data_IF_324875512642
#
_entry.id   IF_324875512642
#
_cell.length_a   1.000
_cell.length_b   1.000
_cell.length_c   1.000
_cell.angle_alpha   90.00
_cell.angle_beta   90.00
_cell.angle_gamma   90.00
#
_symmetry.space_group_name_H-M   'P 1'
#
loop_
_entity.id
_entity.type
_entity.pdbx_description
1 polymer ?
#
# COMPACT_ATOMS: atom_id res chain seq x y z
N UNK A 1 -8.57 -4.15 11.30
CA UNK A 1 -8.03 -2.81 11.39
C UNK A 1 -6.84 -2.64 10.38
N UNK A 2 -6.53 -1.78 9.24
CA UNK A 2 -5.31 -2.14 8.63
C UNK A 2 -4.47 -0.86 9.07
N UNK A 3 -3.50 -1.01 9.61
CA UNK A 3 -2.31 0.22 9.96
C UNK A 3 -1.85 -0.19 8.48
N UNK A 4 -1.24 0.85 8.13
CA UNK A 4 -0.16 1.46 6.96
C UNK A 4 1.30 2.21 7.73
N UNK A 5 1.82 1.83 7.27
CA UNK A 5 3.53 2.01 7.58
C UNK A 5 3.60 2.80 6.25
N UNK A 6 4.01 4.40 7.01
CA UNK A 6 4.32 5.20 6.08
C UNK A 6 5.62 5.79 5.84
N UNK A 7 6.51 5.07 6.57
CA UNK A 7 7.91 5.27 6.27
C UNK A 7 8.89 5.90 7.40
N UNK A 8 9.71 6.33 7.03
CA UNK A 8 10.74 7.07 8.36
C UNK A 8 10.51 8.46 7.80
N UNK A 9 9.88 8.96 8.56
CA UNK A 9 9.95 10.90 8.87
C UNK A 9 10.98 11.56 9.50
N UNK A 10 11.74 12.39 9.45
CA UNK A 10 12.36 13.61 10.05
C UNK A 10 11.71 14.28 10.91
N UNK A 11 11.84 14.57 11.95
CA UNK A 11 10.97 15.51 12.64
C UNK A 11 12.37 16.72 13.77
N UNK A 12 12.37 17.16 14.07
CA UNK A 12 14.06 18.11 15.17
C UNK A 12 15.25 16.96 14.73
N UNK A 13 15.30 16.57 13.68
CA UNK A 13 16.72 15.53 13.75
C UNK A 13 16.36 14.36 14.08
N UNK A 14 15.51 13.75 14.22
CA UNK A 14 15.07 12.66 14.69
C UNK A 14 14.35 11.52 13.80
N UNK A 15 14.46 10.52 13.38
CA UNK A 15 13.85 9.68 12.47
C UNK A 15 12.76 9.01 13.50
N UNK A 16 11.55 9.31 12.89
CA UNK A 16 10.63 8.46 12.93
C UNK A 16 9.70 7.37 12.49
N UNK A 17 9.03 6.77 12.81
CA UNK A 17 8.58 5.68 11.86
C UNK A 17 7.01 5.71 11.82
N UNK A 18 6.04 6.93 10.71
CA UNK A 18 4.86 6.67 10.96
C UNK A 18 3.89 5.78 10.47
N UNK A 19 3.33 5.93 11.26
CA UNK A 19 1.94 4.15 11.06
C UNK A 19 0.44 5.11 11.11
N UNK A 20 -0.16 4.71 9.87
CA UNK A 20 -1.50 5.40 9.84
C UNK A 20 -2.30 4.15 10.74
N UNK A 21 -2.74 4.41 11.81
CA UNK A 21 -3.65 3.08 11.83
C UNK A 21 -5.18 3.85 12.17
N UNK A 22 -5.76 3.13 11.68
CA UNK A 22 -7.66 3.89 11.61
C UNK A 22 -8.33 2.97 12.46
N UNK A 23 -8.57 3.04 13.42
CA UNK A 23 -10.06 2.03 13.97
C UNK A 23 -11.53 3.16 13.82
N UNK A 24 -12.54 2.83 13.64
CA UNK A 24 -14.10 2.76 13.36
C UNK A 24 -14.32 4.35 13.85
N UNK A 25 -13.71 5.14 14.88
CA UNK A 25 -13.82 6.52 15.19
C UNK A 25 -12.90 7.48 15.01
N UNK A 26 -11.67 7.25 14.61
CA UNK A 26 -10.28 8.08 14.78
C UNK A 26 -9.72 7.14 13.63
N UNK A 27 -8.84 7.79 12.85
CA UNK A 27 -8.06 7.98 11.96
C UNK A 27 -6.50 8.87 12.48
N UNK A 28 -5.56 8.30 12.64
CA UNK A 28 -4.48 8.84 13.32
C UNK A 28 -3.39 8.12 12.71
N UNK A 29 -2.61 9.02 12.65
CA UNK A 29 -1.28 9.65 11.97
C UNK A 29 -0.58 9.10 13.59
N UNK A 30 0.46 7.88 13.59
CA UNK A 30 1.52 8.32 14.76
C UNK A 30 2.40 8.10 13.93
N UNK A 31 3.49 9.34 14.91
CA UNK A 31 4.98 9.41 14.84
C UNK A 31 5.54 8.22 16.15
N UNK A 32 6.11 7.35 16.18
CA UNK A 32 6.86 6.50 16.91
C UNK A 32 8.13 6.87 16.59
N UNK A 33 8.76 7.79 18.20
CA UNK A 33 10.45 7.79 17.91
C UNK A 33 10.98 6.81 18.55
N UNK A 34 12.12 6.20 17.42
CA UNK A 34 12.66 5.02 17.51
C UNK A 34 13.35 5.02 18.50
N UNK A 35 13.88 5.92 19.34
CA UNK A 35 14.46 5.64 20.75
C UNK A 35 13.71 5.80 21.61
N UNK A 36 12.52 5.67 21.81
CA UNK A 36 11.75 5.42 23.69
C UNK A 36 10.09 4.96 22.71
N UNK A 37 10.13 4.30 23.31
CA UNK A 37 8.20 3.83 22.89
C UNK A 37 7.48 4.81 23.41
N UNK A 38 8.01 5.53 24.51
CA UNK A 38 6.80 6.61 24.92
C UNK A 38 6.49 7.78 24.42
N UNK A 39 6.69 7.93 23.27
CA UNK A 39 6.60 9.20 22.73
C UNK A 39 5.35 9.24 21.46
N UNK A 40 3.92 8.51 21.67
CA UNK A 40 3.23 8.57 20.75
C UNK A 40 2.33 9.99 20.61
N UNK A 41 2.40 10.86 19.85
CA UNK A 41 2.34 11.95 19.63
C UNK A 41 0.86 11.67 18.31
N UNK A 42 -0.29 12.17 18.95
CA UNK A 42 -1.53 12.18 18.33
C UNK A 42 -1.60 13.32 17.64
N UNK A 43 -1.32 13.16 16.09
CA UNK A 43 -1.77 14.29 14.98
C UNK A 43 -3.45 14.80 15.17
N UNK A 44 -3.33 15.55 14.19
CA UNK A 44 -4.84 16.13 14.00
C UNK A 44 -5.82 14.93 13.35
N UNK A 45 -6.71 15.15 13.78
CA UNK A 45 -7.70 14.20 13.01
C UNK A 45 -7.52 14.53 11.42
N UNK A 46 -8.11 13.48 10.66
CA UNK A 46 -8.13 13.54 9.27
C UNK A 46 -9.91 14.41 9.11
N UNK A 47 -9.64 15.36 8.33
CA UNK A 47 -10.73 16.34 7.66
C UNK A 47 -12.12 15.55 7.47
N UNK A 48 -11.88 13.52 7.14
CA UNK A 48 -13.12 12.98 6.60
C UNK A 48 -12.90 11.65 7.51
N UNK A 49 -12.65 11.17 8.45
CA UNK A 49 -13.09 10.10 9.25
C UNK A 49 -13.13 8.91 8.50
N UNK A 50 -12.12 7.89 8.76
CA UNK A 50 -11.59 6.64 7.18
C UNK A 50 -11.39 5.53 7.73
N UNK A 51 -11.74 4.29 7.09
CA UNK A 51 -11.23 3.16 6.98
C UNK A 51 -10.86 2.73 5.59
N UNK A 52 -9.66 1.69 5.43
CA UNK A 52 -9.32 1.31 4.64
C UNK A 52 -9.22 2.01 3.13
N UNK A 53 -8.53 3.09 3.55
CA UNK A 53 -8.29 3.95 2.51
C UNK A 53 -6.39 4.07 2.27
N UNK A 54 -5.67 4.56 0.78
CA UNK A 54 -4.82 4.70 1.09
C UNK A 54 -3.77 5.41 1.62
N UNK A 55 -2.78 5.75 1.83
CA UNK A 55 -1.84 6.54 2.15
C UNK A 55 -0.77 6.41 1.83
N UNK A 56 -0.39 7.70 1.37
CA UNK A 56 0.97 7.59 0.36
C UNK A 56 1.91 9.11 1.02
N UNK A 57 3.45 9.12 1.07
CA UNK A 57 4.06 10.17 1.33
C UNK A 57 4.91 10.45 0.28
N UNK A 58 3.81 11.45 -0.24
CA UNK A 58 4.88 12.27 -1.33
C UNK A 58 6.22 12.75 -1.28
N UNK A 59 7.23 13.68 -1.79
CA UNK A 59 8.39 13.33 -2.48
C UNK A 59 8.49 15.01 -1.39
N UNK A 60 7.84 15.72 -1.52
CA UNK A 60 7.75 17.02 -0.41
C UNK A 60 7.63 16.56 1.41
N UNK A 61 7.51 15.55 1.75
CA UNK A 61 6.87 14.69 2.97
C UNK A 61 5.84 15.24 3.52
N UNK A 62 4.68 15.30 2.92
CA UNK A 62 3.69 15.62 2.85
C UNK A 62 2.61 14.11 2.49
N UNK A 63 1.81 13.90 2.88
CA UNK A 63 0.75 12.82 3.11
C UNK A 63 -0.38 13.29 2.27
N UNK A 64 -0.39 12.11 0.92
CA UNK A 64 -1.63 12.02 0.34
C UNK A 64 -2.89 10.33 0.89
N UNK A 65 -3.53 11.09 1.11
CA UNK A 65 -4.93 10.32 1.38
C UNK A 65 -6.04 9.52 0.55
N UNK A 66 -6.16 8.76 -0.05
CA UNK A 66 -6.83 9.01 -1.34
C UNK A 66 -8.67 8.07 -0.38
N UNK A 67 -9.55 7.92 -0.75
CA UNK A 67 -10.99 7.08 -0.74
C UNK A 67 -11.44 6.59 1.00
N UNK A 68 -11.58 5.43 0.59
CA UNK A 68 -11.68 4.36 1.90
C UNK A 68 -13.63 4.40 2.47
N UNK A 69 -13.63 4.10 3.31
CA UNK A 69 -15.03 4.08 4.01
C UNK A 69 -15.07 5.08 5.27
N UNK A 70 -16.16 5.83 5.26
CA UNK A 70 -16.18 7.17 6.25
C UNK A 70 -17.10 6.31 7.48
N UNK A 71 -17.23 7.02 8.18
CA UNK A 71 -18.71 6.86 9.60
C UNK A 71 -19.16 6.24 9.43
N UNK A 72 -19.71 6.63 8.60
CA UNK A 72 -21.88 6.24 8.40
C UNK A 72 -21.35 4.71 7.17
N UNK A 73 -20.41 4.11 7.09
CA UNK A 73 -20.08 2.54 6.36
C UNK A 73 -19.92 3.06 4.92
N UNK A 74 -19.76 4.47 4.06
CA UNK A 74 -20.09 5.06 3.06
C UNK A 74 -18.34 4.41 2.01
N UNK A 75 -18.67 4.37 1.01
CA UNK A 75 -17.14 4.49 0.15
C UNK A 75 -17.17 5.85 -0.01
N UNK A 76 -15.91 6.48 0.31
CA UNK A 76 -15.91 7.69 -0.47
C UNK A 76 -15.14 8.04 -1.63
N UNK A 77 -14.89 9.01 -2.63
CA UNK A 77 -14.17 9.45 -3.16
C UNK A 77 -13.18 10.33 -2.87
N UNK A 78 -13.55 10.78 -1.13
CA UNK A 78 -12.41 12.14 -1.16
C UNK A 78 -11.02 12.21 -1.00
N UNK A 79 -10.12 12.82 -1.43
CA UNK A 79 -9.10 13.16 -1.30
C UNK A 79 -8.19 14.55 -0.09
N UNK A 80 -7.32 13.93 0.56
CA UNK A 80 -6.62 14.85 1.57
C UNK A 80 -5.59 14.87 1.58
N UNK A 81 -4.56 15.94 1.48
CA UNK A 81 -3.21 15.68 1.84
C UNK A 81 -2.62 16.50 2.93
N UNK A 82 -2.49 15.58 3.99
CA UNK A 82 -2.23 16.04 5.14
C UNK A 82 -0.36 16.72 5.45
N UNK A 83 -0.14 17.85 5.91
CA UNK A 83 1.10 18.10 6.11
C UNK A 83 1.96 17.67 7.89
N UNK A 84 2.37 17.05 8.11
CA UNK A 84 2.95 16.72 9.16
C UNK A 84 4.01 17.82 9.49
N UNK A 85 4.32 18.58 9.54
CA UNK A 85 5.19 19.72 9.79
C UNK A 85 4.05 21.41 10.18
N UNK A 86 2.66 21.17 9.67
CA UNK A 86 1.74 22.12 10.23
C UNK A 86 1.03 21.59 11.21
N UNK A 87 0.40 20.31 11.27
CA UNK A 87 -0.29 18.91 11.44
C UNK A 87 -2.09 19.43 11.00
N UNK A 88 -1.44 20.03 9.59
CA UNK A 88 -3.20 20.32 8.98
C UNK A 88 -3.54 19.49 7.87
N UNK A 89 -4.61 18.93 7.40
CA UNK A 89 -5.47 18.21 6.26
C UNK A 89 -6.14 19.61 5.50
N UNK A 90 -5.93 19.36 4.26
CA UNK A 90 -6.31 20.19 3.28
C UNK A 90 -7.44 19.31 2.28
N UNK A 91 -8.36 18.98 2.07
CA UNK A 91 -8.82 18.59 0.84
C UNK A 91 -8.49 18.79 -0.47
N UNK A 92 -8.47 18.20 -1.42
CA UNK A 92 -7.63 18.16 -2.52
C UNK A 92 -9.21 17.52 -3.37
N UNK A 93 -9.10 17.14 -5.09
CA UNK A 93 -9.89 17.15 -5.53
C UNK A 93 -9.83 15.85 -5.22
N UNK A 94 -11.53 15.12 -5.54
CA UNK A 94 -12.03 13.76 -5.70
C UNK A 94 -11.36 12.74 -6.75
N UNK A 95 -11.42 11.21 -6.17
CA UNK A 95 -10.94 10.71 -7.00
C UNK A 95 -12.30 10.14 -8.44
N UNK A 96 -12.28 9.90 -9.19
CA UNK A 96 -13.28 9.89 -10.10
C UNK A 96 -13.87 8.56 -9.70
N UNK A 97 -13.87 7.56 -9.31
CA UNK A 97 -14.39 6.60 -8.46
C UNK A 97 -14.34 6.29 -7.41
N UNK A 98 -15.38 6.50 -6.40
CA UNK A 98 -14.71 6.00 -4.95
C UNK A 98 -14.55 4.72 -4.67
N UNK A 99 -13.36 4.44 -3.67
CA UNK A 99 -13.00 3.26 -3.61
C UNK A 99 -12.33 2.83 -2.31
N UNK A 100 -12.30 1.89 -1.59
CA UNK A 100 -11.60 1.52 -0.41
C UNK A 100 -10.85 0.12 -1.01
N UNK A 101 -9.62 0.05 -0.09
CA UNK A 101 -8.89 -1.04 -0.49
C UNK A 101 -7.75 -1.29 -1.42
N UNK A 102 -8.08 -0.12 -1.91
CA UNK A 102 -6.96 0.29 -3.53
C UNK A 102 -5.58 0.53 -2.76
N UNK A 103 -4.83 0.50 -3.55
CA UNK A 103 -3.26 0.91 -3.60
C UNK A 103 -3.32 2.51 -4.20
N UNK A 104 -2.18 3.23 -3.31
CA UNK A 104 -1.77 4.59 -3.72
C UNK A 104 -0.06 4.30 -3.98
N UNK A 105 0.79 4.78 -4.96
CA UNK A 105 1.89 4.43 -5.10
C UNK A 105 2.47 6.03 -5.48
N UNK A 106 3.65 6.31 -5.19
CA UNK A 106 4.30 7.12 -5.24
C UNK A 106 5.17 6.71 -6.60
N UNK A 107 5.46 7.33 -7.73
CA UNK A 107 6.31 7.10 -8.78
C UNK A 107 7.26 7.86 -8.80
N UNK A 108 8.14 7.72 -9.94
CA UNK A 108 9.65 7.79 -9.70
C UNK A 108 9.60 9.68 -10.14
N UNK A 109 8.88 9.97 -11.23
CA UNK A 109 8.46 11.50 -11.44
C UNK A 109 7.73 12.03 -10.47
N UNK A 110 7.39 11.49 -9.66
CA UNK A 110 6.77 12.53 -8.24
C UNK A 110 4.86 12.18 -8.99
N UNK A 111 4.53 11.66 -9.31
CA UNK A 111 3.01 11.69 -9.34
C UNK A 111 2.68 10.47 -8.71
N UNK A 112 1.11 10.18 -8.58
CA UNK A 112 0.85 8.93 -7.40
C UNK A 112 0.00 8.21 -8.80
N UNK A 113 -0.12 7.24 -8.65
CA UNK A 113 -1.12 5.91 -9.28
C UNK A 113 -1.75 5.89 -8.31
N UNK A 114 -3.09 5.09 -8.32
CA UNK A 114 -4.20 4.92 -7.08
C UNK A 114 -4.69 3.64 -8.43
N UNK A 115 -4.74 2.78 -8.00
CA UNK A 115 -5.21 1.23 -8.76
C UNK A 115 -6.37 0.69 -7.96
N UNK A 116 -7.04 0.01 -8.70
CA UNK A 116 -8.10 -0.79 -8.12
C UNK A 116 -8.62 -0.47 -6.68
N UNK A 117 -9.05 -1.95 -5.95
CA UNK A 117 -9.91 -1.65 -4.84
C UNK A 117 -11.17 -1.95 -5.01
N UNK A 118 -12.14 -1.67 -4.26
CA UNK A 118 -13.64 -1.80 -4.32
C UNK A 118 -14.43 -0.79 -4.35
N UNK A 119 -15.45 -0.60 -5.33
CA UNK A 119 -16.88 0.44 -5.20
C UNK A 119 -17.77 -0.20 -4.64
N UNK A 120 -18.77 0.82 -4.49
CA UNK A 120 -20.22 -0.03 -4.19
C UNK A 120 -20.84 -1.02 -5.40
N UNK A 121 -19.74 -0.92 -6.48
CA UNK A 121 -20.15 -1.98 -7.95
C UNK A 121 -19.42 -3.12 -7.56
N UNK A 122 -18.47 -3.23 -6.60
CA UNK A 122 -17.42 -4.10 -6.64
C UNK A 122 -15.93 -4.01 -7.05
N UNK A 123 -14.78 -4.66 -7.07
CA UNK A 123 -13.93 -4.28 -7.32
C UNK A 123 -13.83 -4.30 -9.00
N UNK A 124 -12.66 -3.18 -8.94
CA UNK A 124 -12.17 -1.95 -10.06
C UNK A 124 -11.01 -2.57 -10.98
N UNK A 125 -11.15 -2.46 -12.03
CA UNK A 125 -9.88 -2.49 -12.91
C UNK A 125 -9.09 -1.26 -13.32
N UNK A 126 -9.72 -0.13 -12.65
CA UNK A 126 -9.71 1.32 -13.05
C UNK A 126 -8.34 2.03 -12.19
N UNK A 127 -7.83 2.76 -12.83
CA UNK A 127 -6.33 3.44 -11.61
C UNK A 127 -6.78 4.64 -12.34
N UNK A 128 -6.29 5.58 -11.63
CA UNK A 128 -6.16 7.21 -11.26
C UNK A 128 -4.51 7.67 -11.78
N UNK A 129 -4.50 8.89 -12.24
CA UNK A 129 -2.89 9.64 -11.93
C UNK A 129 -3.20 10.88 -10.83
N UNK A 130 -2.57 11.36 -9.70
CA UNK A 130 -2.49 12.20 -8.94
C UNK A 130 -1.33 12.82 -9.92
N UNK A 131 -0.89 13.88 -10.05
CA UNK A 131 0.06 15.29 -9.98
C UNK A 131 0.03 15.91 -8.59
N UNK A 132 0.85 15.74 -7.48
CA UNK A 132 0.97 16.65 -6.57
C UNK A 132 1.47 18.38 -6.95
N UNK A 133 2.08 18.67 -8.17
CA UNK A 133 2.87 19.51 -8.92
C UNK A 133 1.73 20.49 -9.21
N UNK A 134 0.54 19.80 -9.66
CA UNK A 134 -0.83 20.47 -10.12
C UNK A 134 -1.74 19.68 -9.43
N UNK A 135 -2.19 19.82 -8.05
CA UNK A 135 -3.43 19.52 -7.15
C UNK A 135 -4.28 20.22 -8.15
N UNK A 136 -4.28 21.09 -8.45
CA UNK A 136 -5.69 21.95 -9.34
C UNK A 136 -6.19 20.82 -10.41
N UNK A 137 -5.86 20.70 -11.24
CA UNK A 137 -6.03 19.51 -11.89
C UNK A 137 -6.65 17.93 -11.64
N UNK A 138 -6.96 17.74 -10.09
CA UNK A 138 -7.29 16.54 -9.82
C UNK A 138 -6.75 15.45 -10.17
N UNK A 139 -7.70 14.71 -9.65
CA UNK A 139 -7.08 12.90 -10.65
C UNK A 139 -7.79 12.74 -11.93
N UNK A 140 -6.88 12.06 -12.46
CA UNK A 140 -6.78 11.53 -13.95
C UNK A 140 -7.31 10.45 -14.23
N UNK A 141 -8.35 10.04 -14.82
CA UNK A 141 -8.71 8.55 -15.17
C UNK A 141 -7.70 8.40 -16.19
N UNK A 142 -7.25 7.22 -15.89
CA UNK A 142 -5.90 6.06 -16.81
C UNK A 142 -7.10 5.68 -17.85
N UNK A 143 -6.71 5.58 -19.10
CA UNK A 143 -7.51 4.85 -20.46
C UNK A 143 -7.19 3.19 -20.70
N UNK A 144 -5.85 2.99 -20.02
CA UNK A 144 -5.60 1.81 -19.86
C UNK A 144 -6.27 1.31 -18.48
N UNK A 145 -6.76 -0.19 -18.18
CA UNK A 145 -7.25 -0.72 -17.26
C UNK A 145 -6.52 -1.58 -17.09
N UNK A 146 -6.17 -2.48 -15.63
CA UNK A 146 -5.92 -3.53 -15.13
C UNK A 146 -6.61 -4.68 -16.15
N UNK A 147 -5.76 -6.23 -16.16
CA UNK A 147 -6.48 -6.74 -16.95
C UNK A 147 -7.51 -7.65 -16.07
N UNK A 148 -7.37 -7.88 -14.34
CA UNK A 148 -8.16 -8.28 -13.23
C UNK A 148 -8.69 -7.30 -12.38
N UNK A 149 -9.91 -7.02 -12.10
CA UNK A 149 -10.22 -6.44 -11.25
C UNK A 149 -9.88 -6.88 -9.58
N UNK A 150 -9.28 -5.83 -9.07
CA UNK A 150 -8.57 -6.30 -7.94
C UNK A 150 -8.77 -5.30 -6.73
N UNK A 151 -8.80 -5.86 -5.39
CA UNK A 151 -9.05 -5.59 -4.10
C UNK A 151 -8.06 -6.12 -2.92
N UNK A 152 -7.44 -5.58 -1.73
CA UNK A 152 -6.28 -5.91 -0.88
C UNK A 152 -5.09 -5.96 -1.52
N UNK A 153 -5.07 -5.68 -2.96
CA UNK A 153 -3.71 -6.20 -3.24
C UNK A 153 -2.38 -5.25 -2.82
N UNK A 154 -1.45 -5.88 -3.30
CA UNK A 154 -0.34 -4.84 -3.15
C UNK A 154 0.33 -4.23 -4.65
N UNK A 155 0.81 -2.93 -4.59
CA UNK A 155 1.16 -1.94 -5.50
C UNK A 155 3.10 -1.64 -4.81
N UNK A 156 4.07 -2.54 -5.53
CA UNK A 156 5.33 -1.96 -5.33
C UNK A 156 6.04 -1.71 -5.70
N UNK A 157 6.63 -0.73 -6.27
CA UNK A 157 7.32 0.19 -7.17
C UNK A 157 9.00 -0.48 -6.97
N UNK A 158 9.33 -1.00 -8.55
CA UNK A 158 10.68 -1.47 -8.37
C UNK A 158 11.76 -0.88 -8.31
N UNK A 159 12.91 -1.20 -8.64
CA UNK A 159 14.18 0.07 -8.66
C UNK A 159 14.33 0.69 -9.73
N UNK A 160 13.77 -0.21 -10.55
CA UNK A 160 13.63 0.77 -12.60
C UNK A 160 12.35 1.51 -12.90
N UNK A 161 11.60 1.59 -11.57
CA UNK A 161 10.64 2.61 -11.48
C UNK A 161 9.39 2.04 -12.01
N UNK A 162 9.21 0.96 -12.64
CA UNK A 162 7.91 0.46 -13.00
C UNK A 162 7.00 -0.22 -11.53
N UNK A 163 6.22 -0.38 -11.01
CA UNK A 163 5.09 -0.90 -9.89
C UNK A 163 4.66 -1.97 -10.43
N UNK A 164 4.67 -3.03 -10.00
CA UNK A 164 4.62 -4.56 -9.37
C UNK A 164 2.80 -4.24 -8.98
N UNK A 165 2.27 -4.81 -9.55
CA UNK A 165 0.75 -4.70 -9.11
C UNK A 165 0.31 -6.33 -8.76
N UNK A 166 -0.08 -6.72 -7.37
CA UNK A 166 0.15 -8.29 -7.12
C UNK A 166 -1.25 -8.90 -6.95
N UNK A 167 -1.99 -9.98 -6.92
CA UNK A 167 -3.06 -10.64 -6.07
C UNK A 167 -4.16 -9.53 -6.18
N UNK A 168 -5.33 -9.71 -5.31
CA UNK A 168 -6.23 -9.04 -4.62
C UNK A 168 -7.62 -9.54 -5.72
N UNK A 169 -6.95 -10.69 -6.39
CA UNK A 169 -7.89 -10.97 -7.30
C UNK A 169 -8.31 -12.57 -7.09
N UNK A 170 -9.20 -13.31 -7.65
CA UNK A 170 -9.35 -14.92 -7.77
C UNK A 170 -8.57 -16.06 -8.23
N UNK A 171 -8.02 -15.25 -9.30
CA UNK A 171 -7.14 -16.21 -9.88
C UNK A 171 -5.55 -15.97 -9.72
N UNK A 172 -4.95 -15.33 -8.78
CA UNK A 172 -3.84 -14.76 -8.27
C UNK A 172 -3.18 -14.43 -9.29
N UNK A 173 -3.71 -13.19 -9.77
CA UNK A 173 -2.79 -12.54 -10.89
C UNK A 173 -1.71 -11.48 -10.45
N UNK A 174 -0.91 -10.84 -11.01
CA UNK A 174 -0.18 -9.67 -11.49
C UNK A 174 0.38 -9.01 -12.56
N UNK A 175 0.33 -7.80 -12.50
CA UNK A 175 0.65 -7.20 -13.86
C UNK A 175 1.35 -5.62 -13.41
N UNK A 176 1.90 -5.33 -14.56
CA UNK A 176 3.32 -4.47 -14.13
C UNK A 176 2.76 -3.02 -15.11
N UNK A 177 2.58 -1.85 -13.98
CA UNK A 177 2.31 -0.98 -14.64
C UNK A 177 3.51 -0.05 -15.21
N UNK A 178 3.98 0.61 -15.93
CA UNK A 178 4.80 1.14 -16.95
C UNK A 178 4.61 3.16 -16.89
N UNK A 179 5.39 3.28 -15.90
CA UNK A 179 4.94 5.02 -15.12
C UNK A 179 4.57 5.96 -16.99
N UNK A 180 5.61 6.05 -17.82
CA UNK A 180 5.84 6.82 -19.48
C UNK A 180 5.09 6.43 -20.47
N UNK A 181 4.45 4.96 -20.17
CA UNK A 181 3.81 4.81 -21.36
C UNK A 181 2.14 4.84 -20.69
N UNK A 182 2.03 4.66 -19.31
CA UNK A 182 0.85 4.58 -18.93
C UNK A 182 -0.39 3.22 -18.68
N UNK A 183 0.81 1.94 -19.32
CA UNK A 183 -0.04 1.43 -19.54
C UNK A 183 0.45 -0.18 -18.81
N UNK A 184 -0.33 -1.42 -18.94
CA UNK A 184 -0.86 -2.31 -17.59
C UNK A 184 -0.16 -3.51 -18.81
N UNK A 185 0.40 -4.48 -18.24
CA UNK A 185 0.96 -5.83 -18.88
C UNK A 185 0.68 -6.56 -18.08
N UNK A 186 0.16 -7.77 -17.94
CA UNK A 186 0.82 -9.23 -17.47
C UNK A 186 1.60 -9.53 -16.98
N UNK A 187 2.23 -10.48 -15.63
CA UNK A 187 3.56 -10.84 -15.58
C UNK A 187 3.02 -12.57 -16.79
N UNK A 188 4.57 -12.83 -16.66
CA UNK A 188 4.51 -14.17 -17.66
C UNK A 188 3.57 -15.23 -17.08
N UNK A 189 4.00 -15.02 -15.28
CA UNK A 189 3.04 -16.72 -14.86
C UNK A 189 2.40 -15.45 -13.51
N UNK A 190 1.19 -16.28 -13.41
CA UNK A 190 0.44 -16.05 -11.63
C UNK A 190 0.76 -16.71 -10.79
N UNK A 191 0.59 -16.66 -9.73
CA UNK A 191 1.14 -16.40 -8.53
C UNK A 191 0.81 -17.92 -8.26
N UNK A 192 1.52 -18.85 -7.26
CA UNK A 192 1.06 -20.36 -6.88
C UNK A 192 -0.04 -20.18 -6.28
N UNK A 193 -0.29 -19.03 -5.50
CA UNK A 193 -1.81 -19.67 -4.98
C UNK A 193 -2.09 -17.61 -5.03
N UNK A 194 -3.96 -18.00 -5.49
CA UNK A 194 -4.36 -16.66 -5.16
C UNK A 194 -3.93 -15.87 -3.74
N UNK A 195 -3.65 -14.80 -3.90
CA UNK A 195 -3.56 -14.03 -2.42
C UNK A 195 -4.36 -12.40 -2.05
N UNK A 196 -4.88 -12.39 -0.91
CA UNK A 196 -5.86 -11.22 -0.88
C UNK A 196 -5.43 -10.60 0.52
N UNK A 197 -4.83 -9.28 0.49
CA UNK A 197 -4.51 -8.70 1.68
C UNK A 197 -3.22 -9.12 2.05
N UNK A 198 -2.24 -9.28 1.05
CA UNK A 198 -0.98 -10.31 1.17
C UNK A 198 -0.17 -8.88 1.75
N UNK A 199 1.29 -8.73 2.13
CA UNK A 199 1.93 -7.80 2.13
C UNK A 199 2.85 -8.03 0.41
N UNK A 200 3.88 -7.11 0.40
CA UNK A 200 4.52 -7.40 -0.48
C UNK A 200 5.80 -6.73 0.01
N UNK A 201 7.04 -6.81 -0.52
CA UNK A 201 8.61 -6.39 0.18
C UNK A 201 9.71 -6.72 -1.03
N UNK A 202 9.78 -5.41 -1.61
CA UNK A 202 10.86 -5.05 -2.24
C UNK A 202 12.75 -5.36 -1.57
N UNK A 203 13.52 -6.34 -2.70
CA UNK A 203 14.61 -6.45 -1.99
C UNK A 203 15.76 -6.00 -2.64
N UNK A 204 16.87 -5.31 -2.65
CA UNK A 204 17.94 -4.49 -3.32
C UNK A 204 18.27 -5.53 -4.81
N UNK A 205 17.67 -6.64 -4.65
CA UNK A 205 18.31 -7.65 -6.01
C UNK A 205 16.93 -7.45 -7.20
N UNK A 206 16.05 -6.44 -6.64
CA UNK A 206 14.69 -6.02 -7.64
C UNK A 206 13.38 -7.39 -7.75
N UNK A 207 14.06 -8.37 -6.34
CA UNK A 207 12.89 -9.68 -6.24
C UNK A 207 11.76 -8.45 -5.57
N UNK A 208 10.89 -9.47 -5.56
CA UNK A 208 9.78 -9.24 -4.38
C UNK A 208 9.30 -10.12 -3.70
N UNK A 209 9.46 -10.12 -2.36
CA UNK A 209 8.51 -11.72 -1.58
C UNK A 209 7.30 -10.86 -0.96
N UNK A 210 6.45 -11.66 -1.69
CA UNK A 210 4.92 -11.81 -1.30
C UNK A 210 4.48 -12.68 -0.21
N UNK A 211 4.23 -12.07 0.65
CA UNK A 211 3.49 -13.39 2.48
C UNK A 211 2.50 -13.00 3.01
N UNK A 212 2.02 -14.04 3.00
CA UNK A 212 0.01 -14.17 3.56
C UNK A 212 -1.08 -13.90 2.78
N UNK A 213 -1.75 -13.78 3.28
CA UNK A 213 -3.04 -12.97 2.53
C UNK A 213 -3.55 -14.65 3.33
N UNK A 214 -4.84 -14.99 2.42
CA UNK A 214 -5.71 -15.94 2.37
C UNK A 214 -4.96 -17.23 2.78
N UNK A 215 -3.87 -17.09 2.13
CA UNK A 215 -2.57 -18.28 2.68
C UNK A 215 -1.39 -17.90 3.74
N UNK A 216 -1.06 -19.42 4.36
CA UNK A 216 0.06 -19.00 4.72
C UNK A 216 1.60 -18.88 3.91
N UNK A 217 1.59 -19.17 2.67
CA UNK A 217 2.54 -19.18 2.29
C UNK A 217 3.19 -17.96 1.65
N UNK A 218 4.73 -17.96 1.09
CA UNK A 218 5.20 -16.91 0.47
C UNK A 218 5.81 -17.12 -0.40
N UNK A 219 6.12 -16.30 -1.18
CA UNK A 219 6.24 -16.46 -2.82
C UNK A 219 7.61 -15.04 -3.39
N UNK A 220 8.39 -15.67 -4.08
CA UNK A 220 9.22 -14.40 -4.35
C UNK A 220 8.63 -14.11 -6.16
N UNK A 221 8.34 -12.84 -6.14
CA UNK A 221 8.31 -12.63 -8.02
C UNK A 221 9.98 -11.93 -7.98
N UNK A 222 10.13 -12.34 -9.11
CA UNK A 222 11.33 -12.24 -10.01
C UNK A 222 11.41 -11.12 -11.11
N UNK A 223 11.72 -9.69 -10.82
CA UNK A 223 11.57 -8.56 -11.95
C UNK A 223 11.79 -8.92 -13.48
N UNK A 224 13.10 -9.85 -13.70
CA UNK A 224 13.94 -9.86 -14.79
C UNK A 224 13.02 -11.09 -15.23
N UNK A 225 12.45 -12.39 -14.94
CA UNK A 225 11.58 -13.27 -16.17
C UNK A 225 10.42 -12.85 -15.79
N UNK A 226 9.47 -12.27 -14.83
CA UNK A 226 8.28 -11.75 -14.49
C UNK A 226 7.40 -13.42 -13.88
N UNK A 227 8.42 -14.04 -13.09
CA UNK A 227 7.94 -14.90 -13.14
C UNK A 227 7.95 -15.28 -10.88
N UNK A 228 6.84 -16.16 -10.40
CA UNK A 228 7.02 -16.55 -9.58
C UNK A 228 7.34 -17.48 -8.64
N UNK A 229 7.92 -17.79 -7.71
CA UNK A 229 8.99 -18.50 -7.35
C UNK A 229 8.11 -19.07 -5.50
N UNK A 230 7.67 -20.06 -5.54
CA UNK A 230 7.70 -20.41 -4.37
C UNK A 230 8.30 -20.74 -3.02
N UNK A 231 8.21 -19.84 -1.54
CA UNK A 231 9.14 -20.19 -1.19
C UNK A 231 8.80 -21.70 0.00
N UNK A 232 9.83 -22.77 -0.10
CA UNK A 232 9.95 -23.53 1.42
C UNK A 232 9.35 -23.19 2.97
N UNK A 233 9.44 -22.23 3.20
CA UNK A 233 9.39 -21.42 4.39
C UNK A 233 7.57 -20.69 4.33
N UNK A 234 6.79 -20.86 5.24
CA UNK A 234 5.74 -20.54 5.42
C UNK A 234 5.41 -19.38 6.74
N UNK A 235 4.12 -19.09 6.58
CA UNK A 235 3.78 -18.08 8.16
C UNK A 235 3.84 -19.23 9.06
N UNK A 236 3.09 -18.96 10.00
CA UNK A 236 2.98 -19.59 11.28
C UNK A 236 1.20 -19.92 10.91
N UNK A 237 0.72 -18.66 10.43
CA UNK A 237 -0.48 -19.26 10.72
C UNK A 237 -1.05 -18.12 9.08
N UNK A 238 -2.21 -18.32 8.61
CA UNK A 238 -2.67 -17.39 7.56
C UNK A 238 -3.47 -16.26 8.43
N UNK A 239 -3.05 -15.37 7.70
CA UNK A 239 -3.41 -13.88 8.15
C UNK A 239 -3.18 -12.73 7.08
N UNK A 240 -4.61 -11.84 7.52
CA UNK A 240 -4.66 -10.89 6.31
C UNK A 240 -4.57 -9.10 7.05
N UNK A 241 -3.93 -8.18 5.76
CA UNK A 241 -3.91 -7.16 6.48
C UNK A 241 -2.43 -7.00 7.29
N UNK A 242 -1.53 -7.75 7.57
CA UNK A 242 -0.36 -8.02 8.20
C UNK A 242 0.66 -6.53 7.77
N UNK A 243 1.63 -6.28 8.44
CA UNK A 243 3.03 -5.24 8.04
C UNK A 243 4.08 -6.25 7.84
N UNK A 244 5.13 -5.86 7.21
CA UNK A 244 6.36 -6.62 7.35
C UNK A 244 7.65 -4.99 7.34
N UNK A 245 8.83 -5.51 8.56
CA UNK A 245 9.95 -4.80 8.67
C UNK A 245 10.69 -5.81 8.16
N UNK A 246 11.71 -4.97 6.90
CA UNK A 246 12.87 -5.73 6.48
C UNK A 246 14.08 -5.35 7.55
N UNK A 247 14.28 -5.82 8.34
CA UNK A 247 15.79 -5.58 8.80
C UNK A 247 17.09 -5.40 8.11
N UNK A 248 17.38 -6.15 7.25
CA UNK A 248 17.72 -6.33 5.79
C UNK A 248 17.58 -7.18 4.48
N UNK A 249 18.02 -7.28 3.55
CA UNK A 249 17.51 -8.17 2.14
C UNK A 249 17.20 -9.85 2.62
N UNK A 250 17.86 -10.22 3.88
CA UNK A 250 17.32 -11.77 4.23
C UNK A 250 16.77 -11.69 5.21
N UNK A 251 16.25 -10.88 6.02
CA UNK A 251 15.46 -10.95 7.48
C UNK A 251 14.80 -9.72 7.65
N UNK A 252 13.10 -10.38 8.20
CA UNK A 252 11.99 -9.79 8.00
C UNK A 252 11.29 -10.01 9.14
N UNK A 253 11.02 -8.97 9.51
CA UNK A 253 9.56 -9.66 10.79
C UNK A 253 8.05 -9.05 10.17
N UNK A 254 7.17 -10.17 9.89
CA UNK A 254 5.86 -9.93 10.05
C UNK A 254 4.92 -9.67 11.31
N UNK A 255 4.00 -9.05 11.42
CA UNK A 255 3.05 -8.76 12.60
C UNK A 255 1.67 -7.92 12.29
N UNK A 256 0.89 -7.68 13.36
CA UNK A 256 -0.40 -7.96 12.93
C UNK A 256 -0.99 -8.71 12.14
N UNK A 257 -2.31 -8.01 11.49
CA UNK A 257 -3.17 -8.77 10.78
C UNK A 257 -4.52 -9.34 11.57
N UNK A 258 -4.95 -10.04 11.10
CA UNK A 258 -6.48 -10.64 11.88
C UNK A 258 -6.02 -11.78 13.02
N UNK A 259 -5.01 -12.31 12.58
CA UNK A 259 -4.43 -13.33 13.51
C UNK A 259 -4.04 -13.52 14.53
N UNK A 260 -4.65 -12.34 15.36
CA UNK A 260 -4.01 -12.16 16.89
C UNK A 260 -2.82 -11.49 16.77
N UNK A 261 -1.76 -11.66 18.32
CA UNK A 261 -0.23 -10.69 18.29
C UNK A 261 0.73 -11.67 18.12
N UNK A 262 0.75 -12.22 16.66
CA UNK A 262 1.93 -13.16 16.48
C UNK A 262 2.84 -12.36 15.64
N UNK A 263 3.82 -12.62 15.92
CA UNK A 263 5.15 -12.17 15.21
C UNK A 263 5.87 -13.20 14.53
N UNK A 264 6.30 -13.32 12.91
CA UNK A 264 6.80 -14.13 12.45
C UNK A 264 8.11 -13.70 11.70
N UNK A 265 9.15 -14.29 12.08
CA UNK A 265 10.05 -13.92 11.23
C UNK A 265 10.62 -14.93 10.46
N UNK A 266 11.17 -14.19 9.25
CA UNK A 266 11.82 -14.60 8.04
C UNK A 266 13.35 -14.50 8.16
N UNK A 267 14.13 -15.42 7.06
CA UNK A 267 15.31 -15.26 7.26
C UNK A 267 15.27 -16.10 5.98
N UNK A 268 16.00 -15.27 4.93
CA UNK A 268 16.10 -15.88 3.67
C UNK A 268 17.79 -17.17 3.06
N UNK A 269 17.39 -17.90 3.23
CA UNK A 269 18.47 -19.24 2.82
C UNK A 269 19.35 -18.45 1.95
N UNK A 270 20.66 -18.36 2.73
CA UNK A 270 21.58 -17.88 1.51
C UNK A 270 21.74 -19.11 0.24
#
# INVERSE_FOLDING_TARGET
MRTTLIGWLEKNNKAFVALLAAGATLAMTTLIDASSSSQVEQLAPLAVPRTGHAATVLADGRVLITGGRDSAGIIVATAEVFDPANQTSIAIGMLNTARIDHTATLLADGRVLVAGGSSASGALTSAEIFDPANPGAGFRVLSATMGAARARHTATRLHDGRVLIAGGDVDGTAEIFEPTAELFSSTLLAMAAPRIGHTAILFSDDSVLLAGGNTDSMEYFSATDQKFTLDLQKMTAVRTGQEAIALDDTHLLFFGGDSGNTIDEFNSSS
#
